data_IF_494630934842
#
_entry.id   IF_494630934842
#
_cell.length_a   1.000
_cell.length_b   1.000
_cell.length_c   1.000
_cell.angle_alpha   90.00
_cell.angle_beta   90.00
_cell.angle_gamma   90.00
#
_symmetry.space_group_name_H-M   'P 1'
#
loop_
_entity.id
_entity.type
_entity.pdbx_description
1 polymer ?
#
# COMPACT_ATOMS: atom_id res chain seq x y z
N UNK A 1 15.26 -2.87 6.73
CA UNK A 1 14.05 -2.61 6.18
C UNK A 1 13.80 -1.18 6.08
N UNK A 2 13.24 -0.43 5.48
CA UNK A 2 12.01 0.65 5.35
C UNK A 2 10.92 0.57 5.19
N UNK A 3 10.03 0.70 5.71
CA UNK A 3 8.51 0.98 5.95
C UNK A 3 7.87 1.79 5.26
N UNK A 4 7.22 1.98 4.66
CA UNK A 4 6.23 3.23 3.77
C UNK A 4 4.91 2.97 4.19
N UNK A 5 4.20 4.01 3.76
CA UNK A 5 2.57 4.45 4.06
C UNK A 5 2.50 5.05 2.40
N UNK A 6 1.43 4.29 2.05
CA UNK A 6 1.13 4.97 0.63
C UNK A 6 -0.63 4.95 1.25
N UNK A 7 -1.05 6.44 0.50
CA UNK A 7 -2.34 6.74 0.81
C UNK A 7 -2.92 7.11 -0.80
N UNK A 8 -3.91 7.03 -1.38
CA UNK A 8 -4.54 6.81 -2.68
C UNK A 8 -5.55 7.27 -2.52
N UNK A 9 -5.97 7.87 -3.87
CA UNK A 9 -7.70 8.22 -4.07
C UNK A 9 -7.71 7.78 -5.86
N UNK A 10 -8.89 7.53 -6.12
CA UNK A 10 -9.35 6.99 -7.69
C UNK A 10 -9.28 8.89 -8.27
N UNK A 11 -8.67 9.38 -9.53
CA UNK A 11 -8.71 10.42 -9.88
C UNK A 11 -10.30 10.68 -10.32
N UNK A 12 -11.03 9.28 -10.96
CA UNK A 12 -11.73 9.19 -11.78
C UNK A 12 -12.96 8.23 -10.85
N UNK A 13 -13.58 8.45 -9.87
CA UNK A 13 -14.27 7.56 -9.18
C UNK A 13 -15.42 6.59 -10.01
N UNK A 14 -15.88 6.80 -10.73
CA UNK A 14 -16.66 6.35 -11.76
C UNK A 14 -15.75 5.34 -12.50
N UNK A 15 -14.31 5.89 -12.73
CA UNK A 15 -13.61 4.48 -13.61
C UNK A 15 -13.45 3.58 -12.98
N UNK A 16 -13.53 3.14 -11.62
CA UNK A 16 -12.79 2.03 -10.46
C UNK A 16 -14.00 1.92 -9.33
N UNK A 17 -14.02 0.53 -8.72
CA UNK A 17 -14.29 0.26 -8.34
C UNK A 17 -13.60 -0.05 -6.69
N UNK A 18 -13.97 0.61 -5.75
CA UNK A 18 -12.99 0.93 -4.29
C UNK A 18 -12.21 -0.51 -4.27
N UNK A 19 -13.00 -1.28 -4.34
CA UNK A 19 -11.78 -2.92 -3.88
C UNK A 19 -10.88 -3.25 -5.37
N UNK A 20 -11.26 -3.22 -7.05
CA UNK A 20 -10.62 -3.00 -7.98
C UNK A 20 -9.09 -2.34 -8.04
N UNK A 21 -9.76 -0.89 -7.57
CA UNK A 21 -8.07 0.24 -7.63
C UNK A 21 -7.47 -0.63 -6.30
N UNK A 22 -7.76 -0.96 -5.11
CA UNK A 22 -6.99 -1.49 -4.03
C UNK A 22 -6.51 -2.52 -4.22
N UNK A 23 -7.09 -3.39 -5.34
CA UNK A 23 -6.30 -4.93 -5.75
C UNK A 23 -5.12 -4.38 -6.86
N UNK A 24 -5.53 -3.74 -7.85
CA UNK A 24 -4.45 -3.21 -8.59
C UNK A 24 -2.97 -2.59 -8.30
N UNK A 25 -3.68 -1.52 -7.05
CA UNK A 25 -2.26 -0.50 -6.37
C UNK A 25 -1.25 -2.14 -5.41
N UNK A 26 -2.22 -2.65 -5.33
CA UNK A 26 -1.30 -4.30 -4.17
C UNK A 26 -0.95 -4.97 -5.05
N UNK A 27 -1.02 -5.12 -6.25
CA UNK A 27 -0.77 -6.19 -7.34
C UNK A 27 0.65 -5.45 -7.35
N UNK A 28 0.81 -4.25 -8.15
CA UNK A 28 1.84 -3.35 -8.23
C UNK A 28 2.92 -3.49 -7.53
N UNK A 29 2.86 -3.20 -5.89
CA UNK A 29 3.56 -3.06 -5.04
C UNK A 29 3.79 -4.38 -4.47
N UNK A 30 3.64 -5.27 -4.81
CA UNK A 30 3.65 -6.98 -4.82
C UNK A 30 4.94 -7.70 -5.52
N UNK A 31 4.00 -7.33 -7.16
CA UNK A 31 4.93 -7.63 -8.15
C UNK A 31 6.56 -7.05 -8.50
N UNK A 32 6.39 -5.63 -7.75
CA UNK A 32 7.85 -4.65 -7.72
C UNK A 32 8.79 -4.82 -6.06
N UNK A 33 8.21 -5.80 -4.95
CA UNK A 33 9.24 -6.61 -3.96
C UNK A 33 8.36 -5.80 -2.67
N UNK A 34 7.15 -5.25 -2.65
CA UNK A 34 6.58 -4.42 -1.12
C UNK A 34 6.56 -6.23 -0.87
N UNK A 35 6.07 -6.20 0.52
CA UNK A 35 6.14 -7.39 1.37
C UNK A 35 5.47 -6.71 2.88
N UNK A 36 4.93 -7.88 3.23
CA UNK A 36 3.69 -7.49 4.54
C UNK A 36 3.17 -6.27 4.56
N UNK A 37 2.24 -6.45 3.52
CA UNK A 37 1.46 -5.51 3.25
C UNK A 37 0.26 -5.60 3.99
N UNK A 38 -0.48 -4.21 4.67
CA UNK A 38 -1.07 -4.49 5.44
C UNK A 38 -1.87 -3.13 4.89
N UNK A 39 -3.38 -3.11 5.20
CA UNK A 39 -4.30 -1.27 5.40
C UNK A 39 -5.21 -1.63 6.55
N UNK A 40 -4.63 -0.76 7.25
CA UNK A 40 -5.37 -0.25 8.31
C UNK A 40 -6.82 0.28 8.30
N UNK A 41 -6.38 1.58 7.62
CA UNK A 41 -7.59 1.97 7.14
C UNK A 41 -8.16 2.02 5.57
N UNK A 42 -8.99 1.89 4.90
CA UNK A 42 -9.50 2.24 3.84
C UNK A 42 -8.39 3.41 2.83
N UNK A 43 -7.94 2.79 1.50
CA UNK A 43 -6.99 3.71 0.80
C UNK A 43 -5.53 3.49 1.37
N UNK A 44 -5.07 3.25 2.31
CA UNK A 44 -4.02 3.27 2.29
C UNK A 44 -3.18 1.72 3.05
N UNK A 45 -2.26 2.11 2.13
CA UNK A 45 -1.93 0.58 2.46
C UNK A 45 0.13 0.56 3.03
N UNK A 46 0.41 0.24 4.19
CA UNK A 46 1.59 0.22 4.38
C UNK A 46 2.37 -1.50 4.29
N UNK A 47 3.36 -1.80 3.69
CA UNK A 47 4.13 -2.03 3.38
C UNK A 47 5.71 -1.91 3.58
N UNK A 48 6.89 -3.15 3.44
CA UNK A 48 7.69 -3.24 3.73
C UNK A 48 8.63 -3.93 2.07
N UNK A 49 10.31 -2.71 2.17
CA UNK A 49 10.75 -2.69 0.61
C UNK A 49 11.54 -4.48 1.07
N UNK A 50 10.67 -5.56 0.29
CA UNK A 50 11.47 -6.66 0.09
C UNK A 50 12.85 -7.14 -0.43
N UNK A 51 13.48 -5.92 -1.15
CA UNK A 51 14.27 -5.69 -2.30
C UNK A 51 15.09 -4.63 -1.60
N UNK A 52 15.17 -4.20 -0.70
CA UNK A 52 16.05 -3.24 0.03
C UNK A 52 16.32 -2.31 -0.82
N UNK A 53 15.80 -1.77 -1.51
CA UNK A 53 15.84 -0.40 -2.16
C UNK A 53 16.12 1.13 -1.21
N UNK A 54 15.69 1.13 -0.14
CA UNK A 54 16.03 2.06 1.12
C UNK A 54 15.56 3.12 0.04
N UNK A 55 14.80 3.29 -0.76
CA UNK A 55 14.49 5.05 -1.94
C UNK A 55 13.57 4.94 -2.18
N UNK A 56 13.00 5.99 -1.53
CA UNK A 56 11.44 6.47 -1.53
C UNK A 56 11.22 6.91 -3.34
N UNK A 57 12.29 7.67 -4.05
CA UNK A 57 12.31 7.88 -5.01
C UNK A 57 12.09 6.61 -6.31
N UNK A 58 12.58 6.09 -6.06
CA UNK A 58 12.57 4.86 -6.73
C UNK A 58 10.69 4.07 -6.55
N UNK A 59 10.13 3.45 -5.54
CA UNK A 59 8.69 4.00 -5.60
C UNK A 59 7.91 4.79 -6.15
N UNK A 60 8.41 5.69 -6.14
CA UNK A 60 7.85 6.75 -6.33
C UNK A 60 7.62 7.08 -8.30
N UNK A 61 8.86 6.79 -8.31
CA UNK A 61 8.95 6.72 -10.29
C UNK A 61 8.21 5.23 -10.52
N UNK A 62 7.89 4.17 -9.72
CA UNK A 62 7.53 3.04 -10.09
C UNK A 62 5.45 3.40 -9.94
N UNK A 63 5.39 4.51 -9.06
CA UNK A 63 3.77 4.45 -9.02
C UNK A 63 3.66 5.56 -10.06
N UNK A 64 4.14 6.48 -10.34
CA UNK A 64 4.27 7.38 -11.27
C UNK A 64 3.84 6.82 -12.82
N UNK A 65 4.83 6.05 -13.19
CA UNK A 65 4.88 5.12 -14.31
C UNK A 65 3.80 3.92 -14.67
N UNK A 66 3.42 3.73 -13.42
CA UNK A 66 2.01 2.94 -13.91
C UNK A 66 0.23 3.57 -13.29
N UNK A 67 0.69 4.25 -12.64
CA UNK A 67 -0.72 4.95 -11.88
C UNK A 67 -0.87 6.13 -11.67
N UNK A 68 -0.16 6.76 -12.68
CA UNK A 68 -0.13 8.18 -12.47
C UNK A 68 -1.56 9.31 -13.60
N UNK A 69 -2.20 8.37 -14.01
CA UNK A 69 -3.23 8.61 -14.50
C UNK A 69 -5.02 8.13 -13.98
N UNK A 70 -4.49 7.05 -12.97
CA UNK A 70 -5.62 6.58 -12.21
C UNK A 70 -5.80 7.08 -11.10
N UNK A 71 -4.87 7.66 -10.21
CA UNK A 71 -4.78 7.49 -8.94
C UNK A 71 -3.81 9.33 -8.40
N UNK A 72 -4.62 9.77 -7.18
CA UNK A 72 -3.91 10.59 -6.85
C UNK A 72 -2.94 9.79 -5.38
N UNK A 73 -2.00 10.27 -5.05
CA UNK A 73 -1.54 9.74 -3.86
C UNK A 73 -0.07 10.27 -3.20
N UNK A 74 -0.17 10.04 -1.95
CA UNK A 74 0.72 10.51 -1.41
C UNK A 74 1.78 8.79 -0.98
N UNK A 75 3.41 9.14 -0.69
CA UNK A 75 3.61 8.06 -0.47
C UNK A 75 5.07 8.56 0.76
N UNK A 76 4.73 7.91 1.28
CA UNK A 76 5.97 8.27 2.80
C UNK A 76 6.48 7.43 3.28
N UNK A 77 8.01 7.81 3.60
CA UNK A 77 9.07 6.70 4.31
C UNK A 77 8.35 6.62 5.98
N UNK A 78 7.79 5.99 6.88
CA UNK A 78 7.33 5.91 8.10
C UNK A 78 8.72 5.24 9.02
N UNK A 79 9.25 6.22 9.88
CA UNK A 79 10.43 5.57 10.72
C UNK A 79 10.00 5.08 12.21
N UNK A 80 10.85 4.16 12.83
CA UNK A 80 10.14 3.55 13.79
C UNK A 80 10.73 4.63 15.03
N UNK A 81 9.50 4.22 15.71
CA UNK A 81 9.48 4.39 17.14
C UNK A 81 10.17 4.23 18.03
N UNK A 82 9.90 4.85 19.18
CA UNK A 82 11.23 4.72 20.21
C UNK A 82 11.16 3.08 21.07
N UNK A 83 10.07 2.48 20.70
CA UNK A 83 9.50 1.50 21.17
C UNK A 83 10.03 0.00 19.95
N UNK A 84 10.74 0.47 18.78
CA UNK A 84 10.47 -0.22 17.67
C UNK A 84 9.29 -0.54 16.92
N UNK A 85 8.02 0.69 17.22
CA UNK A 85 7.16 0.59 16.45
C UNK A 85 6.90 1.40 15.30
N UNK A 86 6.60 1.57 13.80
CA UNK A 86 6.50 2.01 12.61
C UNK A 86 5.81 3.57 13.24
N UNK A 87 4.23 3.21 13.46
CA UNK A 87 3.23 4.23 13.65
C UNK A 87 2.14 3.65 15.04
N UNK A 88 1.51 4.70 15.03
CA UNK A 88 0.26 4.55 16.05
C UNK A 88 -0.55 5.28 14.97
N UNK A 89 -2.17 4.47 15.92
CA UNK A 89 -3.50 4.69 15.25
C UNK A 89 -4.27 4.06 16.35
N UNK A 90 -4.83 5.00 16.07
CA UNK A 90 -6.63 4.57 16.81
C UNK A 90 -7.04 3.35 16.52
N UNK A 91 -7.80 2.81 17.43
CA UNK A 91 -8.13 0.96 17.07
C UNK A 91 -9.15 1.40 15.69
N UNK A 92 -8.30 0.41 14.82
CA UNK A 92 -9.00 0.91 13.80
C UNK A 92 -10.20 -0.07 13.63
N UNK A 93 -10.95 -0.45 12.08
CA UNK A 93 -11.78 -1.49 11.63
C UNK A 93 -10.64 -2.85 11.66
N UNK A 94 -10.91 -3.91 12.85
CA UNK A 94 -10.53 -4.68 12.88
C UNK A 94 -10.52 -6.17 11.34
N UNK A 95 -11.90 -6.05 10.62
CA UNK A 95 -12.45 -7.02 9.87
C UNK A 95 -11.60 -5.84 8.42
N UNK A 96 -11.26 -4.86 8.61
CA UNK A 96 -10.94 -4.96 6.76
C UNK A 96 -9.55 -4.71 7.03
N UNK A 97 -8.79 -5.20 7.97
CA UNK A 97 -7.10 -5.83 7.29
C UNK A 97 -7.53 -6.95 7.18
N UNK A 98 -8.54 -8.09 7.70
CA UNK A 98 -8.58 -9.18 7.59
C UNK A 98 -8.96 -9.38 6.25
N UNK A 99 -9.92 -8.56 5.67
CA UNK A 99 -10.47 -9.04 4.59
C UNK A 99 -9.54 -8.33 3.34
N UNK A 100 -8.43 -7.70 3.96
CA UNK A 100 -7.14 -7.18 2.83
C UNK A 100 -6.36 -8.50 3.22
N UNK A 101 -6.12 -9.03 3.90
CA UNK A 101 -5.08 -10.16 3.98
C UNK A 101 -5.84 -11.18 3.09
N UNK A 102 -7.21 -11.66 2.94
CA UNK A 102 -7.82 -12.45 2.06
C UNK A 102 -7.62 -12.12 0.38
N UNK A 103 -7.95 -10.42 0.28
CA UNK A 103 -7.46 -10.06 -1.34
C UNK A 103 -6.74 -10.57 -1.37
N UNK A 104 -5.21 -10.31 -0.48
CA UNK A 104 -3.92 -10.65 -0.94
C UNK A 104 -3.66 -12.32 -0.83
N UNK A 105 -3.81 -13.14 -0.65
CA UNK A 105 -4.46 -14.22 -0.87
C UNK A 105 -4.99 -14.42 -1.75
N UNK A 106 -5.99 -13.85 -2.59
CA UNK A 106 -6.69 -14.18 -3.70
C UNK A 106 -5.62 -14.06 -4.88
N UNK A 107 -4.92 -12.90 -4.64
CA UNK A 107 -3.96 -12.19 -5.61
C UNK A 107 -2.85 -12.93 -5.92
N UNK A 108 -2.14 -13.71 -4.69
CA UNK A 108 -1.20 -14.50 -4.96
C UNK A 108 -1.17 -16.30 -5.25
N UNK A 109 -2.85 -16.11 -5.51
CA UNK A 109 -3.13 -17.81 -5.96
C UNK A 109 -3.22 -17.62 -6.96
N UNK A 110 -3.18 -16.59 -7.82
CA UNK A 110 -3.40 -16.54 -9.65
C UNK A 110 -1.85 -16.78 -9.92
#
# INVERSE_FOLDING_TARGET
MAKYCLTFDAKDALAWEPEELKMEVSRLLLENGGDYLESPIANTILFDDGKDRSDLQSWNHLLLKQLKDDIFYYLCVVPATRDGEYFERNEGDPDLNDDYQQLLEDLESD
#
